data_IF_332553355153
#
_entry.id   IF_332553355153
#
_cell.length_a   1.000
_cell.length_b   1.000
_cell.length_c   1.000
_cell.angle_alpha   90.00
_cell.angle_beta   90.00
_cell.angle_gamma   90.00
#
_symmetry.space_group_name_H-M   'P 1'
#
loop_
_entity.id
_entity.type
_entity.pdbx_description
1 polymer ?
#
# COMPACT_ATOMS: atom_id res chain seq x y z
N UNK A 1 -10.87 -25.25 7.96
CA UNK A 1 -11.21 -26.52 8.31
C UNK A 1 -12.05 -27.04 9.81
N UNK A 2 -11.84 -26.37 11.07
CA UNK A 2 -12.42 -26.87 12.20
C UNK A 2 -13.65 -25.44 11.88
N UNK A 3 -13.08 -24.15 12.02
CA UNK A 3 -14.17 -23.26 11.84
C UNK A 3 -15.52 -23.16 10.82
N UNK A 4 -15.37 -24.42 9.78
CA UNK A 4 -16.25 -24.57 8.96
C UNK A 4 -16.99 -25.17 9.19
N UNK A 5 -16.85 -26.47 9.95
CA UNK A 5 -17.38 -27.47 9.92
C UNK A 5 -19.29 -26.95 10.99
N UNK A 6 -19.10 -25.53 11.68
CA UNK A 6 -20.01 -24.85 12.24
C UNK A 6 -21.34 -23.98 11.38
N UNK A 7 -20.54 -23.90 9.99
CA UNK A 7 -21.10 -22.81 9.21
C UNK A 7 -22.21 -23.93 8.47
N UNK A 8 -23.77 -23.57 8.68
CA UNK A 8 -25.06 -23.97 7.08
C UNK A 8 -24.80 -22.69 6.12
N UNK A 9 -24.16 -23.09 5.36
CA UNK A 9 -24.11 -22.35 3.83
C UNK A 9 -25.49 -22.44 3.26
N UNK A 10 -26.22 -21.65 3.19
CA UNK A 10 -27.82 -21.54 2.24
C UNK A 10 -27.64 -20.77 0.99
N UNK A 11 -26.55 -21.60 -0.12
CA UNK A 11 -26.50 -21.51 -1.57
C UNK A 11 -27.88 -20.58 -1.83
N UNK A 12 -27.70 -18.97 -2.35
CA UNK A 12 -28.93 -18.48 -2.65
C UNK A 12 -28.69 -17.26 -3.86
N UNK A 13 -27.23 -17.40 -4.46
CA UNK A 13 -26.77 -16.91 -5.72
C UNK A 13 -27.23 -17.55 -6.49
N UNK A 14 -27.88 -17.36 -7.74
CA UNK A 14 -28.50 -17.90 -8.79
C UNK A 14 -26.90 -18.26 -9.84
N UNK A 15 -26.83 -19.21 -10.34
CA UNK A 15 -25.94 -20.32 -11.01
C UNK A 15 -26.42 -19.35 -12.35
N UNK A 16 -25.56 -18.16 -12.36
CA UNK A 16 -24.92 -17.52 -13.61
C UNK A 16 -24.24 -18.11 -14.66
N UNK A 17 -23.80 -18.64 -15.62
CA UNK A 17 -22.85 -19.05 -16.72
C UNK A 17 -21.80 -18.12 -16.51
N UNK A 18 -20.61 -18.57 -15.86
CA UNK A 18 -19.40 -17.95 -16.07
C UNK A 18 -18.69 -17.66 -17.01
N UNK A 19 -18.85 -15.86 -18.02
CA UNK A 19 -18.17 -15.78 -19.43
C UNK A 19 -17.45 -14.87 -19.16
N UNK A 20 -16.89 -14.67 -19.88
CA UNK A 20 -15.47 -13.45 -20.20
C UNK A 20 -16.30 -11.96 -20.22
N UNK A 21 -17.85 -12.32 -20.91
CA UNK A 21 -18.17 -10.95 -21.37
C UNK A 21 -18.73 -10.77 -19.97
N UNK A 22 -19.82 -11.78 -19.25
CA UNK A 22 -20.32 -11.33 -18.12
C UNK A 22 -18.81 -10.44 -17.04
N UNK A 23 -17.66 -11.50 -16.66
CA UNK A 23 -16.68 -11.06 -16.11
C UNK A 23 -16.28 -9.48 -16.25
N UNK A 24 -16.90 -8.97 -17.45
CA UNK A 24 -16.02 -7.97 -18.22
C UNK A 24 -17.20 -6.68 -17.81
N UNK A 25 -18.80 -7.22 -17.97
CA UNK A 25 -19.85 -6.54 -17.77
C UNK A 25 -19.50 -6.18 -15.65
N UNK A 26 -19.60 -6.99 -15.17
CA UNK A 26 -19.52 -6.88 -13.84
C UNK A 26 -18.18 -5.98 -13.88
N UNK A 27 -17.18 -6.24 -13.71
CA UNK A 27 -16.25 -5.18 -13.57
C UNK A 27 -16.16 -3.73 -14.19
N UNK A 28 -17.35 -3.48 -15.56
CA UNK A 28 -17.59 -2.43 -15.92
C UNK A 28 -18.68 -1.68 -14.82
N UNK A 29 -19.84 -2.60 -14.39
CA UNK A 29 -20.76 -1.69 -13.33
C UNK A 29 -19.84 -1.70 -12.01
N UNK A 30 -18.69 -2.58 -11.41
CA UNK A 30 -18.03 -2.32 -10.28
C UNK A 30 -17.65 -0.72 -10.87
N UNK A 31 -16.62 -0.23 -11.94
CA UNK A 31 -15.81 0.84 -12.35
C UNK A 31 -17.07 2.42 -12.26
N UNK A 32 -18.05 2.03 -12.44
CA UNK A 32 -19.39 2.78 -12.48
C UNK A 32 -19.72 3.27 -10.93
N UNK A 33 -20.02 2.13 -10.30
CA UNK A 33 -19.96 2.36 -8.87
C UNK A 33 -19.51 3.22 -8.14
N UNK A 34 -17.75 3.33 -8.33
CA UNK A 34 -16.94 3.89 -7.57
C UNK A 34 -16.69 4.77 -8.14
N UNK A 35 -17.14 5.86 -9.48
CA UNK A 35 -17.34 6.68 -10.09
C UNK A 35 -18.21 7.24 -9.47
N UNK A 36 -19.70 6.77 -9.30
CA UNK A 36 -20.70 7.54 -8.83
C UNK A 36 -20.73 8.00 -7.03
N UNK A 37 -19.61 6.62 -6.26
CA UNK A 37 -19.92 7.33 -4.86
C UNK A 37 -19.11 8.31 -4.69
N UNK A 38 -19.30 9.47 -4.18
CA UNK A 38 -18.48 11.08 -3.76
C UNK A 38 -17.23 10.43 -3.45
N UNK A 39 -15.79 11.19 -3.51
CA UNK A 39 -14.68 10.33 -3.15
C UNK A 39 -14.31 9.40 -3.22
N UNK A 40 -14.67 8.04 -3.55
CA UNK A 40 -14.43 6.70 -3.93
C UNK A 40 -13.22 6.54 -5.21
N UNK A 41 -13.70 7.05 -5.78
CA UNK A 41 -12.74 6.88 -7.22
C UNK A 41 -11.55 8.00 -6.99
N UNK A 42 -11.90 9.26 -6.10
CA UNK A 42 -10.29 10.04 -6.04
C UNK A 42 -9.64 9.35 -5.22
N UNK A 43 -9.80 8.44 -4.29
CA UNK A 43 -9.23 7.75 -3.25
C UNK A 43 -8.71 6.69 -4.11
N UNK A 44 -9.44 5.69 -4.59
CA UNK A 44 -8.69 4.48 -5.69
C UNK A 44 -7.71 5.32 -6.54
N UNK A 45 -8.01 6.42 -7.57
CA UNK A 45 -6.42 7.11 -7.99
C UNK A 45 -5.51 7.43 -7.60
N UNK A 46 -5.76 8.20 -6.20
CA UNK A 46 -4.83 8.36 -5.24
C UNK A 46 -3.87 7.02 -5.01
N UNK A 47 -5.18 5.99 -4.39
CA UNK A 47 -3.93 4.37 -4.59
C UNK A 47 -2.84 4.32 -5.64
N UNK A 48 -3.80 4.02 -6.42
CA UNK A 48 -3.13 3.49 -7.94
C UNK A 48 -2.00 4.42 -8.07
N UNK A 49 -1.78 5.64 -8.41
CA UNK A 49 -0.55 6.80 -8.25
C UNK A 49 0.36 6.51 -7.08
N UNK A 50 -0.15 6.55 -5.71
CA UNK A 50 1.09 6.07 -4.71
C UNK A 50 1.48 4.65 -4.88
N UNK A 51 0.94 3.95 -5.46
CA UNK A 51 1.55 2.10 -5.51
C UNK A 51 2.04 2.24 -6.68
N UNK A 52 2.15 2.94 -7.79
CA UNK A 52 3.00 2.66 -8.62
C UNK A 52 4.29 3.71 -8.30
N UNK A 53 4.09 4.35 -7.43
CA UNK A 53 5.64 5.18 -7.41
C UNK A 53 6.16 4.88 -6.65
N UNK A 54 5.76 3.78 -5.33
CA UNK A 54 6.32 3.36 -3.97
C UNK A 54 6.63 1.87 -4.50
N UNK A 55 5.24 0.93 -5.07
CA UNK A 55 5.86 -0.66 -4.96
C UNK A 55 6.96 -0.88 -5.77
N UNK A 56 7.32 -0.71 -7.09
CA UNK A 56 8.46 -1.14 -7.70
C UNK A 56 9.97 -0.56 -6.94
N UNK A 57 9.86 0.65 -6.15
CA UNK A 57 10.95 0.80 -4.98
C UNK A 57 11.43 -0.47 -4.24
N UNK A 58 10.66 -0.96 -3.44
CA UNK A 58 10.27 -1.96 -2.80
C UNK A 58 10.71 -3.68 -3.53
N UNK A 59 10.01 -3.59 -4.58
CA UNK A 59 10.16 -5.14 -5.63
C UNK A 59 11.52 -4.91 -6.50
N UNK A 60 12.06 -3.65 -6.55
CA UNK A 60 13.36 -3.81 -7.89
C UNK A 60 14.10 -2.81 -6.97
N UNK A 61 13.73 -1.31 -6.89
CA UNK A 61 15.39 -0.95 -6.07
C UNK A 61 15.71 -0.87 -4.99
N UNK A 62 14.60 -1.42 -3.91
CA UNK A 62 15.88 -1.76 -2.67
C UNK A 62 16.41 -3.21 -2.61
N UNK A 63 15.82 -4.10 -3.10
CA UNK A 63 16.49 -5.51 -3.62
C UNK A 63 18.04 -5.28 -4.17
N UNK A 64 18.34 -4.23 -5.20
CA UNK A 64 19.68 -3.71 -6.21
C UNK A 64 20.25 -3.21 -4.87
N UNK A 65 19.60 -1.81 -4.03
CA UNK A 65 20.38 -1.15 -3.48
C UNK A 65 21.20 -2.05 -2.33
N UNK A 66 19.85 -3.14 -2.15
CA UNK A 66 20.48 -4.14 -0.11
C UNK A 66 21.63 -5.14 -0.95
N UNK A 67 21.70 -5.52 -1.83
CA UNK A 67 22.77 -6.80 -2.59
C UNK A 67 23.71 -6.09 -3.19
N UNK A 68 23.78 -5.24 -4.16
CA UNK A 68 24.49 -4.65 -5.24
C UNK A 68 25.06 -3.65 -4.85
N UNK A 69 24.41 -2.45 -4.49
CA UNK A 69 25.13 -1.13 -4.05
C UNK A 69 25.26 -1.37 -2.52
N UNK A 70 25.30 -1.72 -1.49
CA UNK A 70 25.42 -1.64 -0.02
C UNK A 70 26.51 -3.30 0.25
N UNK A 71 26.00 -4.53 -0.49
CA UNK A 71 26.61 -5.47 -0.76
C UNK A 71 26.45 -6.63 0.88
N UNK A 72 24.95 -6.39 1.34
CA UNK A 72 24.54 -6.98 2.08
C UNK A 72 24.57 -8.14 1.74
N UNK A 73 24.60 -9.24 2.34
CA UNK A 73 24.75 -10.80 2.70
C UNK A 73 23.28 -11.14 2.59
N UNK A 74 23.31 -12.46 2.02
CA UNK A 74 21.86 -12.85 1.67
C UNK A 74 20.86 -13.02 3.18
N UNK A 75 21.82 -13.68 4.50
CA UNK A 75 21.11 -13.70 5.55
C UNK A 75 20.75 -12.15 5.79
N UNK A 76 21.70 -11.21 6.08
CA UNK A 76 21.28 -9.81 5.80
C UNK A 76 20.03 -9.30 5.12
N UNK A 77 19.78 -9.21 3.59
CA UNK A 77 18.98 -9.12 2.86
C UNK A 77 17.54 -10.04 3.86
N UNK A 78 17.59 -11.26 3.81
CA UNK A 78 16.49 -12.01 4.24
C UNK A 78 15.99 -11.16 5.82
N UNK A 79 16.47 -10.93 6.63
CA UNK A 79 16.56 -10.54 7.45
C UNK A 79 15.82 -9.15 7.87
N UNK A 80 16.35 -8.59 6.90
CA UNK A 80 15.62 -6.91 6.41
C UNK A 80 14.15 -6.93 5.38
N UNK A 81 14.21 -7.93 5.14
CA UNK A 81 12.29 -8.63 4.40
C UNK A 81 11.62 -9.34 5.41
N UNK A 82 12.45 -9.97 6.04
CA UNK A 82 11.57 -10.41 7.44
C UNK A 82 10.97 -9.15 8.52
N UNK A 83 11.67 -8.25 8.99
CA UNK A 83 11.95 -6.86 9.62
C UNK A 83 10.37 -6.20 9.15
N UNK A 84 10.27 -6.11 7.82
CA UNK A 84 9.31 -5.60 7.50
C UNK A 84 8.02 -5.83 7.27
N UNK A 85 7.82 -7.51 7.06
CA UNK A 85 6.83 -8.78 7.90
C UNK A 85 6.46 -8.60 8.83
N UNK A 86 7.39 -8.30 9.17
CA UNK A 86 6.98 -8.29 11.33
C UNK A 86 6.76 -7.47 11.72
N UNK A 87 6.74 -6.13 11.25
CA UNK A 87 6.71 -4.78 11.29
C UNK A 87 4.88 -4.66 10.79
N UNK A 88 4.46 -5.37 10.08
CA UNK A 88 3.14 -5.52 9.33
C UNK A 88 2.46 -6.06 10.14
N UNK A 89 2.61 -7.63 10.75
CA UNK A 89 2.21 -8.04 11.30
C UNK A 89 1.77 -7.20 13.24
N UNK A 90 2.79 -6.50 13.77
CA UNK A 90 2.92 -6.04 15.08
C UNK A 90 1.75 -5.17 14.97
N UNK A 91 2.19 -4.65 13.71
CA UNK A 91 0.92 -2.99 13.27
C UNK A 91 -0.38 -3.74 13.16
N UNK A 92 -0.71 -4.78 12.52
CA UNK A 92 -2.04 -5.40 12.55
C UNK A 92 -2.49 -5.50 13.95
N UNK A 93 -1.71 -6.76 14.76
CA UNK A 93 -2.36 -6.61 16.16
C UNK A 93 -2.55 -5.41 16.89
N UNK A 94 -1.74 -4.12 16.65
CA UNK A 94 -1.84 -3.11 16.89
C UNK A 94 -2.80 -2.41 16.77
N UNK A 95 -3.50 -2.45 15.84
CA UNK A 95 -4.50 -1.98 15.60
C UNK A 95 -5.86 -2.67 15.70
N UNK A 96 -5.84 -4.35 15.73
CA UNK A 96 -7.02 -4.87 16.60
C UNK A 96 -7.12 -4.86 17.56
N UNK A 97 -5.76 -5.47 18.71
CA UNK A 97 -6.54 -4.82 20.11
C UNK A 97 -6.19 -3.85 20.02
N UNK A 98 -6.10 -3.00 19.76
CA UNK A 98 -6.29 -1.36 20.63
C UNK A 98 -6.72 -0.58 19.66
N UNK A 99 -7.15 -0.18 18.72
CA UNK A 99 -6.86 0.85 17.94
C UNK A 99 -8.80 0.42 16.88
N UNK A 100 -9.61 -1.19 17.29
CA UNK A 100 -10.30 -1.76 16.50
C UNK A 100 -11.87 -0.53 16.67
N UNK A 101 -11.95 0.26 17.63
CA UNK A 101 -12.79 1.33 17.58
C UNK A 101 -12.52 2.76 16.97
N UNK A 102 -11.37 3.15 16.76
CA UNK A 102 -11.23 4.21 16.48
C UNK A 102 -11.21 4.55 14.40
N UNK A 103 -11.68 6.08 14.19
CA UNK A 103 -12.10 6.43 12.99
C UNK A 103 -10.96 6.06 11.98
N UNK A 104 -11.48 4.64 10.91
CA UNK A 104 -10.96 4.57 9.92
C UNK A 104 -9.78 5.64 8.96
N UNK A 105 -10.43 6.68 9.11
CA UNK A 105 -10.10 8.34 7.83
C UNK A 105 -8.90 8.49 8.78
N UNK A 106 -8.96 8.77 10.34
CA UNK A 106 -7.97 9.20 10.93
C UNK A 106 -6.49 8.24 11.29
N UNK A 107 -6.75 6.94 11.11
CA UNK A 107 -5.58 5.99 11.50
C UNK A 107 -5.50 5.99 9.45
N UNK A 108 -5.98 6.31 8.88
CA UNK A 108 -5.41 6.33 7.43
C UNK A 108 -4.37 7.01 7.15
N UNK A 109 -4.96 8.81 7.39
CA UNK A 109 -4.06 9.91 7.07
C UNK A 109 -3.11 9.59 8.54
N UNK A 110 -2.76 9.27 9.60
CA UNK A 110 -1.94 9.01 10.31
C UNK A 110 -0.74 8.11 9.88
N UNK A 111 -1.30 6.85 9.28
CA UNK A 111 -0.39 5.87 8.40
C UNK A 111 0.34 6.59 7.19
N UNK A 112 -0.78 7.16 6.65
CA UNK A 112 -0.21 8.05 5.48
C UNK A 112 1.11 8.97 5.85
N UNK A 113 0.91 9.90 6.71
CA UNK A 113 2.12 10.90 7.13
C UNK A 113 3.13 9.84 7.57
N UNK A 114 3.35 9.17 8.54
CA UNK A 114 4.32 8.43 8.94
C UNK A 114 4.91 7.79 8.35
N UNK A 115 3.86 6.98 7.11
CA UNK A 115 4.82 6.25 6.00
C UNK A 115 5.68 7.30 4.74
N UNK A 116 5.44 8.50 4.81
CA UNK A 116 5.77 8.99 3.77
C UNK A 116 6.88 9.91 4.98
N UNK A 117 7.50 10.04 6.13
CA UNK A 117 8.01 10.61 6.71
C UNK A 117 9.57 9.12 6.68
N UNK A 118 9.26 8.42 7.21
CA UNK A 118 9.81 6.98 6.97
C UNK A 118 9.78 6.77 5.52
N UNK A 119 9.10 7.06 4.36
CA UNK A 119 10.22 6.86 3.36
C UNK A 119 11.66 7.84 2.83
N UNK A 120 11.01 9.06 3.79
CA UNK A 120 12.02 9.92 3.61
C UNK A 120 13.24 9.68 4.35
N UNK A 121 13.03 9.43 5.21
CA UNK A 121 14.06 8.51 6.14
C UNK A 121 15.33 7.28 5.26
N UNK A 122 14.29 6.30 4.92
CA UNK A 122 14.85 5.55 4.06
C UNK A 122 15.34 5.99 2.95
N UNK A 123 15.08 7.52 2.37
CA UNK A 123 15.98 7.70 1.12
C UNK A 123 17.29 8.06 1.84
N UNK A 124 17.01 8.94 2.80
CA UNK A 124 18.66 9.57 3.32
C UNK A 124 19.24 8.64 3.71
N UNK A 125 18.62 7.38 4.66
CA UNK A 125 19.95 6.54 4.38
C UNK A 125 20.18 5.60 3.12
N UNK A 126 19.90 6.13 2.56
CA UNK A 126 20.23 5.24 1.15
C UNK A 126 21.00 6.22 0.11
N UNK A 127 21.33 7.52 0.51
CA UNK A 127 22.09 8.30 0.33
C UNK A 127 23.46 7.65 0.14
N UNK A 128 24.62 7.87 -0.87
CA UNK A 128 26.35 7.15 -0.95
C UNK A 128 26.37 7.31 0.11
N UNK A 129 26.25 9.06 0.92
CA UNK A 129 27.11 9.43 2.24
C UNK A 129 26.86 8.41 3.35
N UNK A 130 25.51 8.39 3.31
CA UNK A 130 25.16 7.56 4.79
C UNK A 130 25.84 6.07 4.50
N UNK A 131 25.53 5.45 3.57
CA UNK A 131 26.59 3.96 3.17
C UNK A 131 27.67 4.41 3.68
N UNK A 132 28.35 5.12 3.34
CA UNK A 132 29.82 5.19 3.69
C UNK A 132 30.23 5.46 5.11
N UNK A 133 29.31 6.66 5.32
CA UNK A 133 29.53 7.02 6.58
C UNK A 133 29.04 5.36 8.10
N UNK A 134 28.24 4.51 7.51
CA UNK A 134 27.67 3.40 8.40
C UNK A 134 28.92 2.17 7.89
N UNK A 135 29.55 2.17 7.13
CA UNK A 135 30.83 1.31 6.83
C UNK A 135 30.20 0.33 5.86
N UNK A 136 29.67 0.55 5.33
CA UNK A 136 28.99 -0.43 4.11
C UNK A 136 28.07 -1.85 4.24
N UNK A 137 28.80 -2.40 4.03
CA UNK A 137 27.19 -4.02 4.66
C UNK A 137 27.39 -4.19 6.30
N UNK A 138 28.08 -3.25 6.89
CA UNK A 138 27.92 -3.72 8.64
C UNK A 138 26.93 -3.97 9.10
N UNK A 139 26.71 -4.69 10.03
CA UNK A 139 25.38 -4.56 11.02
C UNK A 139 24.95 -3.29 11.72
N UNK A 140 26.03 -2.52 12.32
CA UNK A 140 25.46 -1.01 12.47
C UNK A 140 24.55 -0.91 10.72
N UNK A 141 24.81 -0.49 10.08
CA UNK A 141 24.24 -0.33 8.88
C UNK A 141 22.68 -0.81 8.54
N UNK A 142 22.87 -2.57 8.87
CA UNK A 142 21.67 -3.59 8.48
C UNK A 142 20.81 -2.76 10.04
N UNK A 143 21.54 -2.54 11.36
CA UNK A 143 19.94 -2.55 11.99
C UNK A 143 19.25 -1.49 11.19
N UNK A 144 20.15 0.20 11.19
CA UNK A 144 19.05 1.08 10.60
C UNK A 144 18.53 0.65 9.80
N UNK A 145 18.68 0.18 8.67
CA UNK A 145 17.68 -0.21 7.48
C UNK A 145 16.44 -1.16 8.09
N UNK A 146 16.76 -1.94 8.73
CA UNK A 146 16.11 -3.34 9.90
C UNK A 146 15.11 -2.25 10.29
N UNK A 147 15.51 -1.42 11.21
CA UNK A 147 14.37 -0.81 11.92
C UNK A 147 13.75 0.49 11.24
N UNK A 148 13.91 0.63 10.39
CA UNK A 148 13.03 1.54 9.27
C UNK A 148 12.07 0.85 8.59
N UNK A 149 12.77 -0.43 7.71
CA UNK A 149 11.61 -1.28 7.69
C UNK A 149 10.56 -2.27 8.43
N UNK A 150 11.12 -1.94 9.51
CA UNK A 150 10.22 -2.37 10.65
C UNK A 150 9.15 -1.57 11.14
N UNK A 151 9.62 -0.75 11.27
CA UNK A 151 8.30 0.92 11.90
C UNK A 151 7.65 1.24 10.55
N UNK A 152 8.42 1.08 9.02
CA UNK A 152 7.50 1.28 7.70
C UNK A 152 6.66 0.22 7.67
N UNK A 153 7.02 -1.30 7.83
CA UNK A 153 6.07 -2.40 8.20
C UNK A 153 4.86 -2.19 8.99
N UNK A 154 5.24 -1.37 10.67
CA UNK A 154 3.96 -1.43 11.59
C UNK A 154 2.66 -0.12 10.76
N UNK A 155 3.41 0.96 10.11
CA UNK A 155 2.18 2.07 9.61
C UNK A 155 1.76 1.89 8.00
N UNK A 156 2.53 0.56 7.38
CA UNK A 156 1.72 0.42 6.54
C UNK A 156 0.40 -0.37 7.16
N UNK A 157 0.44 -1.62 7.82
CA UNK A 157 -0.99 -1.58 8.58
C UNK A 157 -1.73 -0.65 8.46
N UNK A 158 -1.55 0.74 9.17
CA UNK A 158 -2.43 1.41 9.47
C UNK A 158 -2.92 2.41 8.34
N UNK A 159 -2.44 2.33 7.40
CA UNK A 159 -2.23 2.63 5.70
C UNK A 159 -3.72 1.60 5.24
N UNK A 160 -3.25 0.26 4.84
CA UNK A 160 -4.11 -0.88 4.51
C UNK A 160 -5.00 -1.13 4.73
N UNK A 161 -5.22 -1.49 6.31
CA UNK A 161 -6.40 -1.96 7.01
C UNK A 161 -7.72 -0.74 6.97
N UNK A 162 -7.07 0.33 7.38
CA UNK A 162 -7.96 1.21 7.51
C UNK A 162 -8.49 1.90 6.31
N UNK A 163 -7.98 1.44 4.94
CA UNK A 163 -8.01 1.87 3.48
C UNK A 163 -9.13 0.63 3.24
N UNK A 164 -8.68 -0.45 3.22
CA UNK A 164 -9.87 -1.75 2.64
C UNK A 164 -10.85 -1.51 3.53
N UNK A 165 -10.94 -1.16 5.20
CA UNK A 165 -12.17 -0.57 5.71
C UNK A 165 -13.05 0.86 5.46
N UNK A 166 -12.70 1.29 4.55
CA UNK A 166 -13.52 2.24 3.72
C UNK A 166 -13.86 2.09 2.59
N UNK A 167 -13.15 1.34 2.05
CA UNK A 167 -13.70 0.72 0.75
C UNK A 167 -15.06 -0.40 1.16
N UNK A 168 -14.79 -1.13 2.25
CA UNK A 168 -16.11 -2.40 2.61
C UNK A 168 -17.32 -1.03 3.38
N UNK A 169 -17.06 -0.23 4.08
CA UNK A 169 -17.92 0.12 4.34
C UNK A 169 -18.95 1.44 2.99
N UNK A 170 -17.87 1.91 2.39
CA UNK A 170 -18.92 2.38 1.04
C UNK A 170 -19.33 1.82 0.16
N UNK A 171 -18.89 0.57 0.17
CA UNK A 171 -19.73 -0.62 -0.89
C UNK A 171 -20.82 -1.11 -0.40
N UNK A 172 -21.71 -1.40 -0.82
CA UNK A 172 -22.85 -2.18 -0.40
C UNK A 172 -22.32 -3.77 -1.12
N UNK A 173 -22.83 -4.74 -0.55
CA UNK A 173 -22.51 -6.09 -0.39
C UNK A 173 -23.00 -6.68 -1.80
N UNK A 174 -23.88 -5.99 -2.81
CA UNK A 174 -24.47 -6.23 -4.07
C UNK A 174 -23.31 -5.79 -4.64
N UNK A 175 -22.52 -4.97 -4.75
CA UNK A 175 -21.25 -4.74 -5.40
C UNK A 175 -19.89 -4.43 -5.33
N UNK A 176 -19.99 -5.25 -4.10
CA UNK A 176 -18.94 -5.67 -3.46
C UNK A 176 -17.84 -6.38 -4.18
N UNK A 177 -18.16 -7.89 -4.37
CA UNK A 177 -17.25 -8.63 -5.45
C UNK A 177 -16.44 -7.99 -6.38
N UNK A 178 -17.78 -7.21 -6.66
CA UNK A 178 -17.30 -6.65 -8.75
C UNK A 178 -16.22 -5.30 -8.72
N UNK A 179 -15.98 -4.21 -7.38
CA UNK A 179 -15.63 -3.30 -7.16
C UNK A 179 -14.40 -3.39 -6.80
N UNK A 180 -14.32 -5.02 -6.02
CA UNK A 180 -13.05 -5.39 -5.49
C UNK A 180 -11.88 -5.93 -6.61
N UNK A 181 -12.65 -6.41 -7.81
CA UNK A 181 -12.05 -7.07 -8.25
C UNK A 181 -11.36 -5.98 -9.26
N UNK A 182 -12.27 -4.76 -9.76
CA UNK A 182 -11.68 -3.66 -10.26
C UNK A 182 -10.49 -3.30 -9.37
N UNK A 183 -10.39 -2.97 -8.20
CA UNK A 183 -9.92 -2.26 -7.21
C UNK A 183 -8.33 -3.80 -7.49
N UNK A 184 -8.62 -4.56 -7.48
CA UNK A 184 -7.19 -5.99 -7.54
C UNK A 184 -7.05 -5.93 -8.60
N UNK A 185 -7.42 -5.81 -9.84
CA UNK A 185 -7.47 -6.04 -11.38
C UNK A 185 -6.16 -4.58 -11.60
N UNK A 186 -6.77 -3.22 -10.69
CA UNK A 186 -5.91 -2.10 -11.25
C UNK A 186 -4.69 -2.18 -10.66
N UNK A 187 -4.55 -2.23 -9.32
CA UNK A 187 -3.77 -2.36 -8.30
C UNK A 187 -2.71 -3.19 -8.77
N UNK A 188 -3.00 -4.64 -9.59
CA UNK A 188 -1.70 -5.76 -9.38
C UNK A 188 -1.01 -5.44 -10.67
N UNK A 189 -1.81 -4.71 -11.74
CA UNK A 189 -1.38 -4.35 -13.17
C UNK A 189 -0.49 -3.07 -12.69
N UNK A 190 -0.77 -1.98 -11.89
CA UNK A 190 0.02 -1.09 -11.78
C UNK A 190 1.50 -1.15 -11.40
N UNK A 191 1.89 -2.32 -10.41
CA UNK A 191 3.46 -2.91 -10.24
C UNK A 191 4.03 -3.34 -11.35
N UNK A 192 4.00 -4.58 -12.08
CA UNK A 192 5.02 -4.70 -13.07
C UNK A 192 4.93 -3.58 -13.80
N UNK A 193 4.15 -2.70 -14.25
CA UNK A 193 4.69 -1.57 -14.79
C UNK A 193 5.64 -0.70 -14.73
N UNK A 194 5.25 -0.53 -13.34
CA UNK A 194 6.08 0.49 -12.68
C UNK A 194 7.79 -0.26 -12.41
N UNK A 195 7.91 -1.47 -12.36
CA UNK A 195 8.89 -2.06 -11.94
C UNK A 195 9.90 -2.14 -13.07
N UNK A 196 9.03 -2.57 -14.43
CA UNK A 196 9.73 -1.88 -15.56
C UNK A 196 9.84 -0.71 -16.08
N UNK A 197 9.70 -0.02 -15.30
CA UNK A 197 10.17 1.34 -15.58
C UNK A 197 11.51 2.16 -14.88
N UNK A 198 10.92 1.58 -13.28
CA UNK A 198 12.42 1.34 -11.94
C UNK A 198 13.50 0.74 -12.87
N UNK A 199 13.36 -1.21 -13.77
CA UNK A 199 14.10 -1.41 -14.01
C UNK A 199 15.13 -0.83 -14.82
N UNK A 200 14.57 -0.11 -16.01
CA UNK A 200 15.05 0.72 -17.01
C UNK A 200 15.91 1.79 -16.61
N UNK A 201 15.31 2.36 -15.43
CA UNK A 201 15.71 3.79 -14.71
C UNK A 201 17.13 2.84 -13.78
N UNK A 202 17.34 2.04 -13.31
CA UNK A 202 18.13 1.68 -12.76
C UNK A 202 19.85 1.67 -13.30
N UNK A 203 19.78 1.22 -14.48
CA UNK A 203 20.75 1.08 -16.10
C UNK A 203 20.98 2.10 -16.25
N UNK A 204 20.04 3.01 -16.16
CA UNK A 204 20.26 4.55 -16.65
C UNK A 204 20.87 5.85 -15.32
N UNK A 205 20.36 5.37 -13.95
CA UNK A 205 20.87 6.24 -13.15
C UNK A 205 21.05 5.64 -11.91
N UNK A 206 21.24 6.25 -10.49
CA UNK A 206 21.75 5.51 -9.77
C UNK A 206 20.38 5.42 -8.79
N UNK A 207 20.47 4.39 -7.93
CA UNK A 207 19.55 3.97 -6.95
C UNK A 207 18.87 5.31 -6.53
N UNK A 208 19.95 5.85 -5.28
CA UNK A 208 19.28 7.32 -4.88
C UNK A 208 18.07 8.04 -5.76
N UNK A 209 18.80 8.46 -7.29
CA UNK A 209 17.66 9.60 -8.12
C UNK A 209 16.34 8.92 -7.74
N UNK A 210 16.77 7.70 -8.18
CA UNK A 210 15.05 7.08 -8.48
C UNK A 210 14.39 6.97 -6.77
N UNK A 211 14.70 6.91 -5.75
CA UNK A 211 14.26 6.71 -4.73
C UNK A 211 14.17 8.53 -4.52
N UNK A 212 14.66 9.29 -5.09
CA UNK A 212 14.62 10.72 -5.11
C UNK A 212 13.32 11.20 -5.52
N UNK A 213 13.02 10.86 -7.01
CA UNK A 213 11.73 10.65 -7.51
C UNK A 213 10.45 10.05 -6.94
N UNK A 214 10.81 9.06 -6.70
CA UNK A 214 9.75 8.66 -5.47
C UNK A 214 9.48 9.10 -4.75
N UNK A 215 10.06 9.54 -3.88
CA UNK A 215 9.67 9.92 -2.28
C UNK A 215 9.09 11.34 -2.73
N UNK A 216 9.87 12.46 -3.86
CA UNK A 216 9.32 13.89 -4.24
C UNK A 216 7.59 13.32 -4.37
N UNK A 217 7.70 12.29 -5.65
CA UNK A 217 5.99 12.51 -6.15
C UNK A 217 5.08 11.80 -5.37
N UNK A 218 5.24 10.91 -4.23
CA UNK A 218 4.74 10.77 -3.05
C UNK A 218 4.33 11.19 -2.63
N UNK A 219 5.18 12.56 -1.79
CA UNK A 219 4.60 13.75 -0.68
C UNK A 219 4.01 14.76 -1.98
N UNK A 220 4.19 14.54 -2.63
CA UNK A 220 3.00 15.65 -3.59
C UNK A 220 1.90 15.30 -3.80
N UNK A 221 1.79 13.90 -4.27
CA UNK A 221 0.20 12.98 -4.26
C UNK A 221 -0.66 13.27 -3.21
N UNK A 222 0.36 12.83 -2.20
CA UNK A 222 -0.04 12.89 -0.55
C UNK A 222 -0.80 14.23 -0.43
N UNK A 223 -0.05 15.30 -0.71
CA UNK A 223 -0.16 16.78 -0.35
C UNK A 223 -1.23 17.20 -0.90
N UNK A 224 -1.86 17.03 -2.55
CA UNK A 224 -2.43 16.83 -3.25
C UNK A 224 -4.17 16.27 -2.73
N UNK A 225 -3.84 15.28 -2.55
CA UNK A 225 -4.82 14.23 -2.25
C UNK A 225 -5.85 14.85 -0.74
N UNK A 226 -4.46 15.38 0.38
CA UNK A 226 -5.17 16.19 1.64
C UNK A 226 -5.67 17.53 0.79
N UNK A 227 -5.13 18.08 0.14
CA UNK A 227 -5.79 19.67 -0.24
C UNK A 227 -6.65 19.35 -0.86
N UNK A 228 -7.31 18.20 -1.92
CA UNK A 228 -8.38 18.36 -2.52
C UNK A 228 -9.76 17.12 -1.75
N UNK A 229 -8.58 16.12 -1.02
CA UNK A 229 -9.32 15.30 -0.75
C UNK A 229 -9.96 15.07 0.52
N UNK A 230 -10.03 15.91 1.42
CA UNK A 230 -10.25 16.38 3.02
C UNK A 230 -11.40 16.42 3.26
N UNK A 231 -12.22 16.95 2.28
CA UNK A 231 -13.29 17.24 3.21
C UNK A 231 -14.07 16.81 2.14
N UNK A 232 -14.38 15.83 0.40
CA UNK A 232 -14.92 14.79 0.22
C UNK A 232 -15.26 13.63 0.43
N UNK A 233 -14.49 13.30 1.69
CA UNK A 233 -13.82 12.23 2.12
C UNK A 233 -14.00 11.83 3.66
N UNK A 234 -13.77 12.53 4.46
CA UNK A 234 -13.81 12.84 5.55
C UNK A 234 -14.80 13.17 6.60
N UNK A 235 -15.58 14.65 5.82
CA UNK A 235 -17.09 14.57 5.85
C UNK A 235 -18.40 13.37 6.01
N UNK A 236 -18.04 12.19 6.85
CA UNK A 236 -19.25 11.32 6.63
C UNK A 236 -20.58 12.24 6.45
N UNK A 237 -21.22 11.62 6.02
CA UNK A 237 -22.73 11.32 5.82
C UNK A 237 -23.24 11.75 7.14
N UNK A 238 -23.78 13.36 7.57
CA UNK A 238 -24.78 13.13 8.79
C UNK A 238 -25.36 11.85 8.98
N UNK A 239 -25.96 11.23 10.30
CA UNK A 239 -26.49 9.76 10.67
C UNK A 239 -27.70 9.68 10.14
N UNK A 240 -28.66 10.95 9.06
CA UNK A 240 -30.00 10.79 9.27
C UNK A 240 -30.28 10.57 7.93
N UNK A 241 -29.29 9.94 6.58
CA UNK A 241 -29.67 9.64 5.29
C UNK A 241 -29.45 8.06 5.31
N UNK A 242 -30.29 7.02 6.02
CA UNK A 242 -30.23 5.28 6.01
C UNK A 242 -31.60 5.17 6.18
#
# INVERSE_FOLDING_TARGET
>A
AISEMFIKYNQTTEKTKLSARKVMEDMKEGFIFLKDVKGLLVLLIFCMVSNFLVSPVFAVVFPFFAREVVGFSGQQFGLLQTSWVAGILLGNVILGAFLAKRKPAKLFKNGLINQAILFQLFFVAALPFATKFFGGATWIYFSVIGSILLITGIFNAFVNTPLMTMFHKKTPTKYRSRVFSVISVLAQLVTPLGAVLYGIGLDLMSTHWLLLIANIGNIIIIVVFFARGLDTFFMEAKPNEV
#
